data_IF_599106948144
#
_entry.id   IF_599106948144
#
_cell.length_a   1.000
_cell.length_b   1.000
_cell.length_c   1.000
_cell.angle_alpha   90.00
_cell.angle_beta   90.00
_cell.angle_gamma   90.00
#
_symmetry.space_group_name_H-M   'P 1'
#
loop_
_entity.id
_entity.type
_entity.pdbx_description
1 polymer ?
#
# COMPACT_ATOMS: atom_id res chain seq x y z
N UNK A 1 -4.69 20.19 -4.80
CA UNK A 1 -5.34 19.56 -5.87
C UNK A 1 -6.00 21.31 -6.36
N UNK A 2 -5.90 21.64 -7.88
CA UNK A 2 -6.99 22.15 -8.12
C UNK A 2 -8.45 21.69 -8.54
N UNK A 3 -9.54 22.64 -8.16
CA UNK A 3 -10.53 22.36 -8.99
C UNK A 3 -10.60 21.43 -10.66
N UNK A 4 -11.56 20.04 -10.83
CA UNK A 4 -10.87 19.17 -11.98
C UNK A 4 -9.97 18.53 -11.98
N UNK A 5 -8.95 18.75 -11.51
CA UNK A 5 -7.66 17.99 -11.40
C UNK A 5 -7.50 16.66 -10.95
N UNK A 6 -6.69 16.40 -12.25
CA UNK A 6 -6.67 14.05 -11.52
C UNK A 6 -5.57 14.03 -10.51
N UNK A 7 -5.14 12.77 -9.81
CA UNK A 7 -4.36 12.61 -9.67
C UNK A 7 -4.09 11.17 -8.91
N UNK A 8 -3.16 10.34 -9.89
CA UNK A 8 -3.24 8.35 -9.51
C UNK A 8 -2.05 8.44 -8.46
N UNK A 9 -2.49 7.90 -7.27
CA UNK A 9 -1.32 7.43 -6.28
C UNK A 9 -1.30 6.07 -6.62
N UNK A 10 -0.46 5.62 -6.50
CA UNK A 10 0.10 4.29 -6.63
C UNK A 10 0.18 3.70 -5.18
N UNK A 11 -0.35 2.93 -4.56
CA UNK A 11 0.09 1.98 -2.78
C UNK A 11 0.34 1.54 -2.96
N UNK A 12 1.88 1.02 -2.84
CA UNK A 12 2.57 -0.39 -2.42
C UNK A 12 1.47 -0.97 -1.13
N UNK A 13 0.48 -2.02 -2.03
CA UNK A 13 -0.12 -2.75 -0.39
C UNK A 13 1.24 -3.59 -0.45
N UNK A 14 2.04 -3.40 0.70
CA UNK A 14 2.99 -5.01 0.84
C UNK A 14 2.02 -5.92 1.83
N UNK A 15 1.76 -6.77 0.38
CA UNK A 15 0.54 -7.78 0.51
C UNK A 15 0.68 -8.48 2.08
N UNK A 16 -0.96 -7.81 2.39
CA UNK A 16 -1.12 -9.00 3.50
C UNK A 16 -0.18 -10.50 3.35
N UNK A 17 -1.05 -11.28 4.12
CA UNK A 17 -0.38 -12.62 4.85
C UNK A 17 0.46 -13.01 3.51
N UNK A 18 0.31 -13.64 2.04
CA UNK A 18 1.30 -13.99 1.26
C UNK A 18 2.55 -13.39 1.02
N UNK A 19 2.43 -11.66 1.39
CA UNK A 19 3.97 -11.39 1.14
C UNK A 19 4.83 -11.68 2.26
N UNK A 20 4.08 -11.24 3.74
CA UNK A 20 4.65 -11.85 4.79
C UNK A 20 5.21 -12.62 4.88
N UNK A 21 4.20 -13.74 4.30
CA UNK A 21 4.80 -15.44 4.73
C UNK A 21 6.04 -14.81 3.18
N UNK A 22 5.89 -15.27 1.95
CA UNK A 22 7.32 -15.20 1.30
C UNK A 22 8.09 -14.28 1.67
N UNK A 23 8.42 -13.22 2.67
CA UNK A 23 9.58 -12.44 2.54
C UNK A 23 9.98 -12.95 4.22
N UNK A 24 9.08 -13.64 5.02
CA UNK A 24 9.47 -14.65 6.09
C UNK A 24 10.34 -16.08 5.56
N UNK A 25 9.91 -16.54 4.41
CA UNK A 25 10.58 -17.91 3.99
C UNK A 25 12.08 -17.20 3.22
N UNK A 26 11.88 -15.87 2.69
CA UNK A 26 13.56 -16.05 1.46
C UNK A 26 14.06 -14.89 2.13
N UNK A 27 13.68 -13.24 1.95
CA UNK A 27 14.24 -12.33 1.95
C UNK A 27 14.69 -12.11 3.28
N UNK A 28 13.92 -12.33 4.53
CA UNK A 28 13.83 -12.05 5.71
C UNK A 28 15.26 -13.14 6.64
N UNK A 29 15.24 -14.28 6.06
CA UNK A 29 16.16 -15.53 6.41
C UNK A 29 17.51 -15.26 5.45
N UNK A 30 17.36 -14.70 4.54
CA UNK A 30 18.77 -14.08 3.62
C UNK A 30 19.44 -12.25 4.42
N UNK A 31 18.98 -11.93 4.81
CA UNK A 31 19.13 -10.61 5.59
C UNK A 31 19.87 -11.26 7.01
N UNK A 32 19.38 -11.29 8.01
CA UNK A 32 19.84 -12.48 8.82
C UNK A 32 20.44 -13.24 9.10
N UNK A 33 21.44 -13.90 8.01
CA UNK A 33 22.43 -14.56 7.39
C UNK A 33 23.50 -13.36 6.97
N UNK A 34 23.44 -12.79 6.82
CA UNK A 34 24.01 -11.07 6.67
C UNK A 34 24.50 -10.06 8.46
N UNK A 35 23.95 -10.88 8.71
CA UNK A 35 23.68 -10.01 10.30
C UNK A 35 22.75 -8.88 10.13
N UNK A 36 21.85 -8.58 8.90
CA UNK A 36 21.09 -7.12 9.03
C UNK A 36 19.58 -7.49 9.66
N UNK A 37 19.45 -7.12 10.87
CA UNK A 37 18.35 -7.18 11.69
C UNK A 37 17.13 -6.37 10.33
N UNK A 38 16.22 -7.12 9.62
CA UNK A 38 15.45 -7.29 8.80
C UNK A 38 14.12 -6.78 9.84
N UNK A 39 14.28 -7.11 10.45
CA UNK A 39 12.40 -6.69 11.23
C UNK A 39 12.75 -4.86 11.38
N UNK A 40 14.02 -4.51 12.07
CA UNK A 40 14.08 -3.07 12.22
C UNK A 40 14.24 -2.40 11.07
N UNK A 41 14.84 -2.74 10.12
CA UNK A 41 14.86 -1.65 8.90
C UNK A 41 13.44 -1.98 8.34
N UNK A 42 12.85 -2.63 8.00
CA UNK A 42 11.11 -2.79 7.43
C UNK A 42 10.50 -2.03 8.69
N UNK A 43 10.41 -2.10 10.18
CA UNK A 43 9.82 -0.69 10.46
C UNK A 43 10.14 0.17 10.08
N UNK A 44 11.55 1.00 9.79
CA UNK A 44 12.10 1.95 9.72
C UNK A 44 11.27 2.56 8.35
N UNK A 45 11.54 1.67 7.72
CA UNK A 45 11.23 2.06 6.13
C UNK A 45 9.29 1.95 6.40
N UNK A 46 8.64 1.07 6.68
CA UNK A 46 7.06 0.68 6.65
C UNK A 46 6.82 1.41 7.80
N UNK A 47 6.80 2.75 8.07
CA UNK A 47 6.14 3.09 9.51
C UNK A 47 4.95 3.21 9.40
N UNK A 48 3.93 3.34 7.86
CA UNK A 48 2.77 3.11 7.93
C UNK A 48 2.08 2.36 7.14
N UNK A 49 1.44 1.36 7.86
CA UNK A 49 0.24 0.21 7.18
C UNK A 49 -0.13 0.52 6.59
N UNK A 50 -0.25 -0.28 4.64
CA UNK A 50 -0.69 -0.24 4.04
C UNK A 50 -2.47 0.63 4.18
N UNK A 51 -2.97 -0.37 5.21
CA UNK A 51 -5.12 -0.31 5.40
C UNK A 51 -4.95 1.26 5.84
N UNK A 52 -3.68 1.89 6.98
CA UNK A 52 -4.10 3.22 7.47
C UNK A 52 -3.63 3.93 6.03
N UNK A 53 -2.90 3.87 5.45
CA UNK A 53 -2.85 4.83 4.26
C UNK A 53 -4.10 4.64 3.62
N UNK A 54 -5.19 3.64 3.09
CA UNK A 54 -5.89 3.68 2.26
C UNK A 54 -7.08 4.53 3.16
N UNK A 55 -7.16 4.19 4.85
CA UNK A 55 -8.05 5.04 5.31
C UNK A 55 -7.63 6.55 5.02
N UNK A 56 -6.91 6.94 5.04
CA UNK A 56 -6.42 8.42 4.94
C UNK A 56 -6.59 8.81 3.38
N UNK A 57 -6.25 8.55 2.35
CA UNK A 57 -6.76 8.58 1.43
C UNK A 57 -8.67 8.85 0.92
N UNK A 58 -9.05 7.62 1.56
CA UNK A 58 -10.94 7.73 1.76
C UNK A 58 -11.14 8.50 2.74
N UNK A 59 -10.50 9.26 3.75
CA UNK A 59 -10.61 10.78 4.13
C UNK A 59 -10.34 11.42 3.26
N UNK A 60 -9.57 12.04 3.00
CA UNK A 60 -9.28 13.26 2.63
C UNK A 60 -9.69 13.22 1.15
N UNK A 61 -9.94 12.50 0.31
CA UNK A 61 -10.89 12.49 -0.66
C UNK A 61 -12.28 12.31 -0.58
N UNK A 62 -12.53 12.52 0.34
CA UNK A 62 -14.11 11.64 0.87
C UNK A 62 -15.15 12.67 -0.26
N UNK A 63 -14.85 13.80 -0.49
CA UNK A 63 -15.77 14.70 -1.08
C UNK A 63 -15.40 14.71 -2.77
N UNK A 64 -14.66 14.26 -3.06
CA UNK A 64 -13.74 13.34 -4.29
C UNK A 64 -14.37 12.60 -5.07
N UNK A 65 -14.46 12.36 -6.20
CA UNK A 65 -14.33 11.07 -7.50
C UNK A 65 -13.36 9.93 -7.12
N UNK A 66 -13.17 9.24 -6.98
CA UNK A 66 -12.18 8.66 -6.48
C UNK A 66 -12.69 6.74 -7.06
N UNK A 67 -11.38 6.42 -7.70
CA UNK A 67 -11.73 4.77 -8.51
C UNK A 67 -10.64 4.20 -7.82
N UNK A 68 -10.99 3.25 -7.21
CA UNK A 68 -9.76 2.24 -7.22
C UNK A 68 -9.50 0.93 -8.02
N UNK A 69 -8.72 0.32 -7.99
CA UNK A 69 -7.88 -0.88 -9.10
C UNK A 69 -6.78 -1.22 -7.92
N UNK A 70 -7.35 -2.26 -7.30
CA UNK A 70 -6.15 -3.62 -6.48
C UNK A 70 -5.75 -4.35 -7.82
N UNK A 71 -4.53 -4.97 -7.00
CA UNK A 71 -3.53 -5.94 -8.63
C UNK A 71 -3.01 -7.05 -7.41
N UNK A 72 -3.56 -7.96 -7.31
CA UNK A 72 -3.87 -9.22 -8.77
C UNK A 72 -5.60 -8.93 -8.51
N UNK A 73 -6.24 -8.38 -7.38
CA UNK A 73 -7.65 -8.95 -7.60
C UNK A 73 -8.40 -7.37 -7.21
N UNK A 74 -9.49 -7.08 -8.07
CA UNK A 74 -9.83 -5.83 -7.96
C UNK A 74 -11.00 -5.09 -7.11
N UNK A 75 -10.72 -5.91 -5.64
CA UNK A 75 -11.80 -5.70 -4.70
C UNK A 75 -10.33 -5.18 -3.70
N UNK A 76 -11.67 -4.28 -2.68
CA UNK A 76 -10.57 -3.48 -1.37
C UNK A 76 -9.93 -4.22 -0.92
N UNK A 77 -8.68 -4.93 -1.15
CA UNK A 77 -8.36 -5.39 0.11
C UNK A 77 -6.78 -5.25 0.05
N UNK A 78 -5.92 -4.99 1.38
CA UNK A 78 -4.19 -4.51 1.17
C UNK A 78 -3.86 -6.17 1.28
N UNK A 79 -4.64 -6.99 1.93
CA UNK A 79 -3.94 -8.07 2.65
C UNK A 79 -3.79 -9.06 1.46
N UNK A 80 -4.40 -9.08 0.09
CA UNK A 80 -4.56 -9.84 -1.07
C UNK A 80 -3.64 -9.31 -2.43
N UNK A 81 -3.56 -8.11 -2.17
CA UNK A 81 -3.32 -7.36 -3.64
C UNK A 81 -1.47 -6.69 -3.41
N UNK A 82 -0.66 -6.88 -4.20
CA UNK A 82 0.66 -6.20 -4.44
C UNK A 82 0.55 -4.73 -4.42
N UNK A 83 -0.24 -4.07 -4.75
CA UNK A 83 -0.60 -2.77 -5.43
C UNK A 83 -2.19 -2.28 -5.09
N UNK A 84 -2.52 -1.35 -5.22
CA UNK A 84 -3.34 -0.38 -4.98
C UNK A 84 -3.30 0.88 -6.07
N UNK A 85 -4.13 1.05 -7.03
CA UNK A 85 -4.29 1.90 -7.73
C UNK A 85 -5.62 2.67 -7.46
N UNK A 86 -4.95 4.23 -6.88
CA UNK A 86 -5.98 5.16 -6.32
C UNK A 86 -6.62 6.04 -7.98
N UNK A 87 -7.04 6.16 -8.22
CA UNK A 87 -7.49 7.75 -9.26
C UNK A 87 -8.38 8.57 -8.99
N UNK A 88 -8.02 9.73 -8.70
CA UNK A 88 -8.69 10.88 -7.43
C UNK A 88 -9.16 12.00 -8.78
N UNK A 89 -10.49 12.06 -8.80
CA UNK A 89 -11.23 13.30 -9.78
C UNK A 89 -11.81 14.81 -8.56
N UNK A 90 -10.73 15.69 -8.63
CA UNK A 90 -11.13 16.72 -7.89
C UNK A 90 -12.25 17.63 -8.29
N UNK A 91 -13.03 17.36 -7.45
CA UNK A 91 -14.77 18.08 -7.59
C UNK A 91 -14.72 19.44 -7.97
N UNK A 92 -15.42 20.00 -8.03
CA UNK A 92 -15.08 21.92 -8.33
C UNK A 92 -15.14 22.40 -7.14
#
# INVERSE_FOLDING_TARGET
MRPGGYLTILLATDPGLAHRLGRHLTTRRAAMRLGIDYDLEMAREHRNHAGALMVQIERVFAADTVRYVGIPFPFKTWNFNYSSVYQVHKQP
#
